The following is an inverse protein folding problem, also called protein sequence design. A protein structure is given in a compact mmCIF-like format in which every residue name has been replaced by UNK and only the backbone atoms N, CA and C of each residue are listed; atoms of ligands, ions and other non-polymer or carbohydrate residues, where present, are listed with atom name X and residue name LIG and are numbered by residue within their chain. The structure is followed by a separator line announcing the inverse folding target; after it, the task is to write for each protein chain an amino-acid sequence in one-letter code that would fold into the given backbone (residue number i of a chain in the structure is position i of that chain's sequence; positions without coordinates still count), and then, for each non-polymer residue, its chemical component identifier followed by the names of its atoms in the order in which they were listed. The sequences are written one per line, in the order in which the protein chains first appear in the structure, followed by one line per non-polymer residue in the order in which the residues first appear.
data_IF_911061143572
#
_entry.id   IF_911061143572
#
_cell.length_a   1.000
_cell.length_b   1.000
_cell.length_c   1.000
_cell.angle_alpha   90.00
_cell.angle_beta   90.00
_cell.angle_gamma   90.00
#
_symmetry.space_group_name_H-M   'P 1'
#
loop_
_entity.id
_entity.type
_entity.pdbx_description
1 polymer ?
#
# COMPACT_ATOMS: atom_id res chain seq x y z
N UNK A 1 -2.94 10.25 3.77
CA UNK A 1 -3.53 8.38 3.75
C UNK A 1 -4.47 8.60 3.59
N UNK A 2 -5.09 7.59 2.59
CA UNK A 2 -6.47 7.34 2.03
C UNK A 2 -6.88 5.82 2.88
N UNK A 3 -8.23 5.89 3.54
CA UNK A 3 -8.93 5.01 4.44
C UNK A 3 -9.92 5.12 4.65
N UNK A 4 -10.64 4.13 4.54
CA UNK A 4 -11.76 3.03 4.92
C UNK A 4 -11.56 2.59 6.52
N UNK A 5 -12.31 2.96 7.58
CA UNK A 5 -12.14 2.19 8.91
C UNK A 5 -13.79 1.92 9.39
N UNK A 6 -13.69 0.37 10.10
CA UNK A 6 -15.15 -0.32 10.75
C UNK A 6 -15.49 0.97 11.64
N UNK A 7 -16.71 0.39 12.07
CA UNK A 7 -17.75 1.34 13.10
C UNK A 7 -17.85 3.27 12.66
N UNK A 8 -17.55 3.25 11.44
CA UNK A 8 -17.91 4.84 11.02
C UNK A 8 -19.40 4.72 10.42
N UNK A 9 -19.88 6.07 10.24
CA UNK A 9 -21.17 6.59 10.03
C UNK A 9 -20.98 6.13 7.93
N UNK A 10 -20.01 6.32 7.69
CA UNK A 10 -19.87 6.05 5.90
C UNK A 10 -18.11 5.19 5.98
N UNK A 11 -18.53 3.73 6.19
CA UNK A 11 -18.13 2.58 5.83
C UNK A 11 -17.17 1.93 4.41
N UNK A 12 -17.44 2.75 3.58
CA UNK A 12 -16.78 2.90 2.23
C UNK A 12 -16.59 4.22 1.56
N UNK A 13 -15.40 4.44 0.92
CA UNK A 13 -14.95 5.52 0.35
C UNK A 13 -14.94 4.96 -1.12
N UNK A 14 -14.04 5.94 -1.89
CA UNK A 14 -13.62 5.35 -3.74
C UNK A 14 -13.77 6.67 -4.32
N UNK A 15 -13.08 6.57 -5.54
CA UNK A 15 -13.36 7.65 -7.30
C UNK A 15 -12.15 8.58 -6.18
N UNK A 16 -11.02 8.20 -5.88
CA UNK A 16 -10.17 9.38 -5.26
C UNK A 16 -9.02 8.93 -6.20
N UNK A 17 -8.22 10.47 -6.36
CA UNK A 17 -7.41 11.15 -7.18
C UNK A 17 -6.49 11.59 -6.64
N UNK A 18 -5.31 10.72 -6.32
CA UNK A 18 -4.15 11.33 -5.43
C UNK A 18 -3.09 12.20 -6.65
N UNK A 19 -2.82 13.14 -6.82
CA UNK A 19 -1.89 13.37 -8.31
C UNK A 19 -1.43 14.76 -8.08
N UNK A 20 -0.59 14.81 -8.91
CA UNK A 20 0.90 16.06 -9.04
C UNK A 20 1.18 16.79 -7.84
N UNK A 21 1.16 15.93 -7.07
CA UNK A 21 1.69 15.93 -4.99
C UNK A 21 3.06 15.94 -5.45
N UNK A 22 3.89 16.52 -4.46
CA UNK A 22 5.22 16.82 -3.85
C UNK A 22 5.08 16.22 -2.22
N UNK A 23 5.31 14.77 -2.56
CA UNK A 23 5.08 13.63 -1.12
C UNK A 23 6.74 13.19 -0.58
N UNK A 24 7.18 14.58 0.62
CA UNK A 24 8.88 14.14 0.91
C UNK A 24 8.67 14.35 2.33
N UNK A 25 9.76 13.46 2.70
CA UNK A 25 10.33 13.64 4.67
C UNK A 25 9.20 13.39 5.09
N UNK A 26 7.86 12.25 4.65
CA UNK A 26 6.79 12.23 5.78
C UNK A 26 7.65 11.12 7.21
N UNK A 27 9.03 11.73 7.50
CA UNK A 27 9.67 10.76 9.03
C UNK A 27 10.04 11.27 10.18
N UNK A 28 8.90 11.85 10.27
CA UNK A 28 8.63 12.19 11.74
C UNK A 28 7.90 10.97 12.50
N UNK A 29 7.52 11.17 13.65
CA UNK A 29 6.91 10.34 14.87
C UNK A 29 5.18 10.51 14.53
N UNK A 30 4.52 9.59 14.61
CA UNK A 30 3.25 9.79 14.01
C UNK A 30 2.61 10.37 15.84
N UNK A 31 1.90 11.41 15.34
CA UNK A 31 0.49 12.12 16.56
C UNK A 31 -0.56 11.31 17.40
N UNK A 32 -1.10 10.53 16.39
CA UNK A 32 -2.01 10.26 16.53
C UNK A 32 -1.93 9.51 18.29
N UNK A 33 -2.99 9.65 18.73
CA UNK A 33 -3.33 9.23 20.08
C UNK A 33 -2.75 7.10 20.21
N UNK A 34 -2.31 6.92 21.32
CA UNK A 34 -1.47 5.31 21.31
C UNK A 34 -2.61 4.85 21.20
N UNK A 35 -3.11 3.57 20.43
CA UNK A 35 -4.35 2.69 20.77
C UNK A 35 -5.23 2.82 19.35
N UNK A 36 -4.90 4.05 18.27
CA UNK A 36 -5.50 4.41 17.34
C UNK A 36 -4.90 3.66 15.96
N UNK A 37 -5.96 3.32 15.37
CA UNK A 37 -4.67 2.35 14.03
C UNK A 37 -4.69 3.22 13.38
N UNK A 38 -4.59 4.64 13.17
CA UNK A 38 -3.59 5.53 12.41
C UNK A 38 -2.66 5.77 13.05
N UNK A 39 -2.07 5.58 14.68
CA UNK A 39 -1.06 5.51 15.14
C UNK A 39 -0.11 4.58 14.78
N UNK A 40 -0.41 3.45 14.53
CA UNK A 40 -0.13 2.08 13.64
C UNK A 40 1.27 2.42 12.68
N UNK A 41 0.72 3.63 11.86
CA UNK A 41 1.24 4.32 10.51
C UNK A 41 2.51 4.40 10.45
N UNK A 42 3.90 3.72 10.59
CA UNK A 42 5.15 4.28 10.44
C UNK A 42 5.72 5.44 9.90
N UNK A 43 6.42 5.99 10.77
CA UNK A 43 7.28 7.40 10.13
C UNK A 43 7.76 6.57 8.74
N UNK A 44 7.50 8.06 8.32
CA UNK A 44 8.56 7.60 6.56
C UNK A 44 7.88 6.95 5.41
N UNK A 45 6.15 6.52 5.89
CA UNK A 45 5.65 6.54 5.00
C UNK A 45 4.91 7.81 3.89
N UNK A 46 5.06 7.39 2.84
CA UNK A 46 4.64 8.40 1.61
C UNK A 46 2.94 8.39 1.47
N UNK A 47 2.35 7.47 1.03
CA UNK A 47 1.40 7.44 0.39
C UNK A 47 0.51 6.08 1.42
N UNK A 48 -0.60 5.72 1.88
CA UNK A 48 -0.79 5.06 2.49
C UNK A 48 -2.89 4.89 1.66
N UNK A 49 -2.56 3.73 1.42
CA UNK A 49 -4.25 2.88 0.67
C UNK A 49 -4.40 2.00 1.71
N UNK A 50 -5.25 2.46 2.91
CA UNK A 50 -6.11 1.14 3.51
C UNK A 50 -7.44 0.72 3.28
N UNK A 51 -7.66 -0.62 2.79
CA UNK A 51 -9.04 -1.18 2.67
C UNK A 51 -10.40 -0.05 2.03
N UNK A 52 -9.83 1.04 0.99
CA UNK A 52 -10.56 1.45 0.36
C UNK A 52 -10.37 0.80 -1.12
N UNK A 53 -11.19 1.14 -2.11
CA UNK A 53 -11.78 1.16 -3.08
C UNK A 53 -11.49 1.58 -4.32
N UNK A 54 -10.71 2.08 -5.58
CA UNK A 54 -10.95 2.97 -6.48
C UNK A 54 -10.31 4.19 -6.26
N UNK A 55 -9.26 3.81 -6.21
CA UNK A 55 -8.48 4.43 -5.71
C UNK A 55 -6.91 5.33 -6.92
N UNK A 56 -6.86 6.09 -7.99
CA UNK A 56 -5.71 6.24 -8.46
C UNK A 56 -4.36 7.77 -7.72
N UNK A 57 -3.26 6.77 -7.81
CA UNK A 57 -2.53 7.64 -7.42
C UNK A 57 -1.10 7.69 -8.76
N UNK A 58 -1.07 8.79 -8.95
CA UNK A 58 -0.68 8.86 -10.25
C UNK A 58 0.24 10.54 -10.40
N UNK A 59 1.15 10.79 -11.64
CA UNK A 59 2.21 12.14 -11.83
C UNK A 59 2.36 12.54 -10.20
N UNK A 60 2.97 11.83 -8.85
CA UNK A 60 3.32 12.19 -8.01
C UNK A 60 4.77 12.18 -8.24
N UNK A 61 5.66 13.19 -7.29
CA UNK A 61 7.03 13.15 -6.68
C UNK A 61 7.30 13.00 -5.60
N UNK A 62 7.51 11.51 -5.20
CA UNK A 62 7.36 10.82 -3.99
C UNK A 62 9.12 10.77 -3.64
N UNK A 63 9.54 11.35 -2.94
CA UNK A 63 10.83 11.09 -2.35
C UNK A 63 11.12 11.54 -0.73
N UNK A 64 12.44 10.74 -0.54
CA UNK A 64 12.76 10.75 0.93
C UNK A 64 12.02 10.44 1.97
N UNK A 65 10.75 9.44 1.67
CA UNK A 65 10.21 8.70 2.83
C UNK A 65 11.06 7.60 3.20
N UNK A 66 11.25 7.78 4.68
CA UNK A 66 12.59 6.43 5.36
C UNK A 66 11.88 5.12 5.11
N UNK A 67 10.65 4.84 5.40
CA UNK A 67 9.75 3.15 5.64
C UNK A 67 9.50 2.75 4.41
N UNK A 68 8.38 3.72 3.68
CA UNK A 68 7.36 3.00 2.22
C UNK A 68 7.07 4.11 1.61
N UNK A 69 7.38 4.28 0.06
CA UNK A 69 7.08 5.30 -0.74
C UNK A 69 5.34 5.18 -1.36
N UNK A 70 4.81 4.15 -1.27
CA UNK A 70 3.34 4.04 -1.25
C UNK A 70 2.95 2.11 -0.72
N UNK A 71 2.15 2.61 0.09
CA UNK A 71 1.68 1.45 0.87
C UNK A 71 0.11 0.93 0.66
N UNK A 72 0.23 -0.01 -0.18
CA UNK A 72 -1.26 -0.94 -0.22
C UNK A 72 -1.63 -1.90 0.23
N UNK A 73 -2.91 -1.94 1.35
CA UNK A 73 -2.90 -2.56 2.65
C UNK A 73 -4.36 -2.16 2.97
N UNK A 74 -5.24 -4.00 3.31
CA UNK A 74 -5.66 -4.13 3.41
C UNK A 74 -5.66 -3.91 5.26
N UNK A 75 -7.37 -3.82 5.70
CA UNK A 75 -7.02 -4.14 7.25
C UNK A 75 -6.28 -4.70 8.31
N UNK A 76 -6.10 -6.20 7.84
CA UNK A 76 -5.74 -7.14 8.44
C UNK A 76 -4.40 -6.85 8.71
N UNK A 77 -3.48 -5.71 8.26
CA UNK A 77 -2.33 -5.40 8.63
C UNK A 77 -2.61 -4.90 10.25
N UNK A 78 -3.40 -4.40 10.32
CA UNK A 78 -3.53 -3.49 12.09
C UNK A 78 -3.96 -5.02 12.99
N UNK A 79 -4.32 -6.03 12.28
CA UNK A 79 -4.17 -7.36 13.34
C UNK A 79 -5.57 -7.26 14.32
N UNK A 80 -6.51 -5.84 14.16
CA UNK A 80 -7.47 -5.48 15.08
C UNK A 80 -8.55 -6.42 14.70
N UNK A 81 -9.30 -7.21 15.61
CA UNK A 81 -10.88 -7.62 14.75
C UNK A 81 -11.64 -6.94 14.58
N UNK A 82 -12.30 -7.10 13.20
CA UNK A 82 -13.42 -6.60 12.88
C UNK A 82 -14.59 -6.93 13.14
N UNK A 83 -15.40 -5.96 14.06
CA UNK A 83 -16.61 -6.59 14.29
C UNK A 83 -18.00 -6.14 13.29
N UNK A 84 -17.63 -5.11 12.63
CA UNK A 84 -18.60 -4.35 11.78
C UNK A 84 -19.11 -5.34 10.92
N UNK A 85 -19.88 -6.03 10.66
CA UNK A 85 -20.52 -6.72 9.65
C UNK A 85 -20.55 -6.11 8.35
N UNK A 86 -20.35 -4.57 7.69
CA UNK A 86 -20.84 -3.85 6.64
C UNK A 86 -19.64 -3.75 6.21
N UNK A 87 -18.56 -3.44 7.23
CA UNK A 87 -16.84 -3.04 6.90
C UNK A 87 -16.34 -4.23 6.04
N UNK A 88 -16.13 -3.06 4.65
CA UNK A 88 -15.34 -4.54 3.57
C UNK A 88 -13.70 -3.74 3.76
N UNK A 89 -12.72 -4.71 4.45
CA UNK A 89 -11.66 -5.34 4.77
C UNK A 89 -10.33 -4.76 3.33
N UNK A 90 -10.93 -5.05 2.18
CA UNK A 90 -10.11 -5.29 1.92
C UNK A 90 -9.61 -3.94 0.68
N UNK A 91 -8.36 -4.51 0.15
CA UNK A 91 -8.54 -3.21 -1.68
C UNK A 91 -8.92 -3.64 -2.17
N UNK A 92 -9.53 -2.76 -3.38
CA UNK A 92 -9.84 -3.22 -5.06
C UNK A 92 -9.62 -1.81 -5.72
N UNK A 93 -9.81 -2.28 -7.05
CA UNK A 93 -9.49 -1.16 -7.97
C UNK A 93 -8.51 0.10 -7.75
N UNK A 94 -6.94 -0.41 -7.41
CA UNK A 94 -5.75 0.60 -6.99
C UNK A 94 -5.34 0.61 -8.20
N UNK A 95 -4.94 1.99 -8.53
CA UNK A 95 -3.77 2.31 -9.44
C UNK A 95 -2.65 2.96 -9.07
N UNK A 96 -1.82 2.58 -9.56
CA UNK A 96 -0.33 3.38 -9.45
C UNK A 96 0.80 3.54 -10.29
N UNK A 97 0.40 4.60 -10.44
CA UNK A 97 0.85 5.12 -11.92
C UNK A 97 1.62 6.05 -12.24
N UNK A 98 2.68 6.20 -13.00
CA UNK A 98 3.90 7.78 -13.68
C UNK A 98 4.22 8.45 -12.40
N UNK A 99 4.13 7.89 -11.18
CA UNK A 99 4.54 8.74 -9.81
C UNK A 99 6.57 8.06 -10.44
N UNK A 100 7.02 9.17 -9.45
CA UNK A 100 8.38 9.29 -9.44
C UNK A 100 8.82 8.88 -8.21
N UNK A 101 9.90 8.12 -7.85
CA UNK A 101 10.13 7.72 -6.64
C UNK A 101 11.85 7.86 -6.53
N UNK A 102 12.26 8.82 -5.43
CA UNK A 102 13.68 8.95 -4.92
C UNK A 102 13.82 8.79 -3.48
N UNK A 103 14.69 7.70 -3.46
CA UNK A 103 15.41 7.68 -2.02
C UNK A 103 16.71 7.29 -1.44
N UNK A 104 17.48 7.93 -0.33
CA UNK A 104 18.07 7.34 0.13
C UNK A 104 18.27 5.74 0.69
N UNK A 105 19.47 4.79 0.16
CA UNK A 105 19.39 3.64 1.34
C UNK A 105 19.23 4.29 2.84
N UNK A 106 18.16 3.40 3.24
CA UNK A 106 17.86 3.45 4.94
C UNK A 106 17.56 2.25 5.30
N UNK A 107 17.94 2.63 6.79
CA UNK A 107 16.75 0.82 7.20
C UNK A 107 15.21 2.46 7.57
N UNK A 108 13.70 1.23 7.66
CA UNK A 108 12.69 1.65 7.65
C UNK A 108 12.99 2.20 9.77
N UNK A 109 11.29 2.49 9.72
CA UNK A 109 10.86 2.68 11.05
C UNK A 109 11.36 1.08 11.65
N UNK A 110 12.69 1.07 12.98
CA UNK A 110 12.43 -0.14 13.17
C UNK A 110 12.11 -0.57 14.76
N UNK A 111 11.36 1.01 15.18
CA UNK A 111 10.17 0.58 16.54
C UNK A 111 8.92 0.43 16.32
N UNK A 112 8.85 0.18 14.62
CA UNK A 112 6.89 -0.61 14.55
C UNK A 112 7.77 -2.49 13.50
N UNK A 113 6.94 -3.51 14.49
CA UNK A 113 7.27 -4.53 13.78
C UNK A 113 7.36 -4.65 12.35
N UNK A 114 6.32 -4.08 11.57
CA UNK A 114 6.61 -4.10 9.60
C UNK A 114 7.99 -3.17 9.50
N UNK A 115 8.51 -2.34 9.96
CA UNK A 115 9.73 -1.82 10.03
C UNK A 115 10.94 -2.80 10.21
N UNK A 116 11.26 -3.47 11.18
CA UNK A 116 11.46 -4.88 11.18
C UNK A 116 11.41 -6.08 10.31
N UNK A 117 10.01 -6.26 10.23
CA UNK A 117 10.16 -7.13 8.78
C UNK A 117 10.57 -6.60 7.62
N UNK A 118 10.63 -5.69 7.14
CA UNK A 118 11.25 -4.87 5.92
C UNK A 118 12.48 -4.36 5.84
N UNK A 119 13.42 -4.67 6.99
CA UNK A 119 14.62 -4.17 7.32
C UNK A 119 15.07 -5.56 7.58
N UNK A 120 14.81 -6.88 7.98
CA UNK A 120 15.15 -7.89 7.65
C UNK A 120 15.16 -8.82 6.43
N UNK A 121 14.10 -8.59 5.50
CA UNK A 121 14.21 -9.16 4.47
C UNK A 121 15.14 -7.90 3.29
N UNK A 122 14.94 -6.51 3.60
CA UNK A 122 15.40 -5.66 2.23
C UNK A 122 16.67 -4.75 2.94
N UNK A 123 17.20 -5.10 4.52
CA UNK A 123 18.04 -4.63 4.72
C UNK A 123 17.73 -2.88 5.07
N UNK A 124 18.34 -2.00 4.36
CA UNK A 124 18.58 -0.59 3.95
C UNK A 124 18.37 -0.47 2.41
N UNK A 125 17.47 -0.90 1.55
CA UNK A 125 17.03 -0.78 0.44
C UNK A 125 15.32 -1.37 0.41
N UNK A 126 14.31 -1.27 1.21
CA UNK A 126 13.08 -2.07 1.35
C UNK A 126 12.85 -1.12 0.09
N UNK A 127 11.54 -1.97 -0.56
CA UNK A 127 11.08 -1.75 -1.55
C UNK A 127 10.13 -0.22 -1.85
N UNK A 128 9.61 0.53 -2.37
CA UNK A 128 9.17 1.87 -2.65
C UNK A 128 7.33 1.74 -2.64
N UNK A 129 6.80 0.96 -3.62
CA UNK A 129 5.62 0.26 -3.37
C UNK A 129 5.48 -1.17 -2.75
N UNK A 130 4.75 -1.02 -1.92
CA UNK A 130 4.74 -2.46 -1.36
C UNK A 130 2.93 -2.80 -0.79
N UNK A 131 2.45 -4.09 -1.43
CA UNK A 131 1.17 -4.36 -1.66
C UNK A 131 1.31 -5.28 -0.22
N UNK A 132 0.49 -5.66 0.42
CA UNK A 132 0.20 -6.97 1.20
C UNK A 132 -0.06 -7.84 0.59
N UNK A 133 -1.11 -7.64 -0.67
CA UNK A 133 -1.36 -9.07 -1.09
C UNK A 133 -2.64 -9.62 -0.89
N UNK A 134 -3.79 -8.44 -0.56
CA UNK A 134 -5.14 -8.94 0.24
C UNK A 134 -6.17 -8.32 -1.07
N UNK A 135 -6.22 -8.75 -2.03
CA UNK A 135 -7.39 -8.05 -3.36
C UNK A 135 -8.74 -8.60 -2.33
N UNK A 136 -9.90 -8.21 -2.56
CA UNK A 136 -11.20 -8.35 -2.38
C UNK A 136 -11.45 -9.33 -2.78
N UNK A 137 -12.00 -10.58 -2.10
CA UNK A 137 -12.66 -11.64 -2.58
C UNK A 137 -13.32 -11.48 -3.57
N UNK A 138 -14.26 -11.04 -2.98
CA UNK A 138 -15.89 -10.54 -4.58
C UNK A 138 -15.48 -10.41 -5.70
N UNK A 139 -13.91 -10.74 -6.07
CA UNK A 139 -13.77 -9.96 -7.10
C UNK A 139 -12.66 -11.05 -7.66
N UNK A 140 -12.89 -12.14 -6.86
CA UNK A 140 -11.59 -13.25 -7.60
C UNK A 140 -13.28 -14.52 -8.11
N UNK A 141 -12.71 -14.88 -9.48
CA UNK A 141 -13.53 -16.00 -10.03
C UNK A 141 -13.60 -16.94 -9.81
N UNK A 142 -13.34 -18.79 -10.14
CA UNK A 142 -13.92 -19.91 -9.69
C UNK A 142 -12.27 -20.04 -9.80
N UNK A 143 -11.65 -19.53 -10.87
CA UNK A 143 -10.36 -19.86 -10.98
C UNK A 143 -9.11 -19.18 -10.44
N UNK A 144 -9.66 -18.49 -9.39
CA UNK A 144 -8.43 -17.78 -8.39
C UNK A 144 -8.36 -16.27 -9.01
N UNK A 145 -8.69 -16.10 -10.35
CA UNK A 145 -8.41 -14.62 -11.15
C UNK A 145 -9.24 -13.81 -10.78
N UNK A 146 -8.10 -12.42 -10.18
CA UNK A 146 -8.76 -11.52 -9.74
C UNK A 146 -9.69 -10.66 -11.19
N UNK A 147 -10.49 -10.18 -11.09
CA UNK A 147 -11.05 -9.59 -12.05
C UNK A 147 -10.69 -8.17 -12.19
N UNK A 148 -9.91 -7.98 -13.99
CA UNK A 148 -9.13 -7.03 -13.97
C UNK A 148 -9.35 -5.45 -13.87
N UNK A 149 -10.70 -5.07 -13.67
CA UNK A 149 -11.35 -3.93 -12.80
C UNK A 149 -10.77 -3.82 -11.52
N UNK A 150 -10.97 -4.49 -10.88
CA UNK A 150 -10.84 -4.62 -9.25
C UNK A 150 -9.37 -5.00 -8.98
N UNK A 151 -8.55 -5.51 -9.89
CA UNK A 151 -7.04 -5.50 -9.54
C UNK A 151 -6.22 -4.24 -9.23
N UNK A 152 -5.58 -4.48 -8.42
CA UNK A 152 -4.13 -3.41 -8.32
C UNK A 152 -3.72 -3.20 -9.34
N UNK A 153 -3.28 -2.48 -9.87
CA UNK A 153 -2.56 -1.69 -11.62
C UNK A 153 -1.49 -0.95 -11.30
N UNK A 154 -0.02 -1.09 -11.58
CA UNK A 154 0.94 -0.63 -11.41
C UNK A 154 2.11 -0.53 -12.61
N UNK A 155 1.79 0.48 -13.16
CA UNK A 155 2.59 0.82 -14.27
C UNK A 155 3.30 1.93 -15.08
N UNK A 156 4.58 2.28 -15.16
CA UNK A 156 5.23 3.28 -15.82
C UNK A 156 5.84 3.71 -14.26
N UNK A 157 5.91 4.04 -13.26
CA UNK A 157 6.77 4.27 -12.09
C UNK A 157 8.16 4.57 -12.26
N UNK A 158 8.95 5.59 -12.16
CA UNK A 158 9.81 5.73 -12.39
C UNK A 158 10.76 5.55 -11.17
N UNK A 159 12.00 4.47 -11.28
CA UNK A 159 12.73 4.64 -10.26
C UNK A 159 11.96 3.91 -8.92
N UNK A 160 10.97 3.08 -9.06
CA UNK A 160 10.03 2.42 -8.10
C UNK A 160 10.69 1.24 -7.89
N UNK A 161 10.80 0.51 -6.62
CA UNK A 161 10.92 -1.03 -6.33
C UNK A 161 9.12 -1.25 -5.69
N UNK A 162 8.82 -2.94 -6.07
CA UNK A 162 8.16 -3.02 -5.91
C UNK A 162 7.88 -4.31 -4.97
N UNK A 163 7.52 -4.92 -4.05
CA UNK A 163 6.73 -5.62 -2.87
C UNK A 163 5.44 -6.31 -2.95
N UNK A 164 5.29 -7.45 -3.07
CA UNK A 164 3.75 -8.29 -2.49
C UNK A 164 4.31 -9.34 -1.41
N UNK A 165 3.48 -9.08 -0.29
CA UNK A 165 4.09 -9.60 1.23
C UNK A 165 3.28 -10.61 1.17
N UNK A 166 2.09 -10.64 0.37
CA UNK A 166 1.26 -11.74 0.07
C UNK A 166 0.86 -12.56 1.26
N UNK A 167 0.13 -11.52 2.43
CA UNK A 167 -0.11 -11.82 4.01
C UNK A 167 -0.69 -13.00 4.74
N UNK A 168 -1.44 -13.48 3.44
CA UNK A 168 -2.25 -14.48 4.32
C UNK A 168 -1.76 -15.70 3.94
N UNK A 169 -0.97 -15.82 3.05
CA UNK A 169 0.17 -17.41 2.34
C UNK A 169 1.18 -17.07 3.06
N UNK A 170 2.22 -16.02 4.01
CA UNK A 170 3.73 -15.88 4.38
C UNK A 170 3.25 -15.99 5.56
N UNK A 171 2.25 -15.53 6.37
CA UNK A 171 2.19 -15.51 7.69
C UNK A 171 1.12 -16.43 8.47
N UNK A 172 1.69 -17.29 9.31
CA UNK A 172 0.33 -18.06 10.48
C UNK A 172 0.33 -17.22 11.64
N UNK A 173 1.58 -16.30 11.70
CA UNK A 173 1.00 -15.10 13.05
C UNK A 173 1.84 -14.06 12.30
N UNK A 174 1.44 -13.33 12.76
CA UNK A 174 1.54 -12.15 12.53
C UNK A 174 3.62 -11.33 12.40
N UNK A 175 4.25 -10.59 12.20
CA UNK A 175 5.32 -11.07 11.85
C UNK A 175 6.66 -11.86 12.43
N UNK A 176 5.97 -13.14 12.27
CA UNK A 176 7.17 -14.19 12.93
C UNK A 176 7.37 -14.49 11.36
N UNK A 177 8.15 -14.20 10.71
CA UNK A 177 9.39 -14.83 9.85
C UNK A 177 10.49 -15.48 9.91
N UNK A 178 10.54 -16.96 9.59
CA UNK A 178 12.43 -17.43 9.24
C UNK A 178 12.18 -17.42 7.37
N UNK A 179 10.90 -17.49 6.77
CA UNK A 179 11.03 -17.48 4.96
C UNK A 179 9.98 -17.04 4.78
N UNK A 180 9.88 -15.60 4.34
CA UNK A 180 8.60 -15.43 4.08
C UNK A 180 8.56 -15.45 2.48
N UNK A 181 8.08 -15.21 1.34
CA UNK A 181 8.36 -15.91 0.24
C UNK A 181 7.87 -14.26 -0.43
N UNK A 182 8.24 -13.25 -0.14
CA UNK A 182 7.31 -12.14 -0.87
C UNK A 182 8.51 -11.89 -2.39
N UNK A 183 6.96 -11.91 -2.94
CA UNK A 183 7.43 -11.36 -4.82
C UNK A 183 7.50 -10.25 -5.32
N UNK A 184 8.46 -9.84 -5.68
CA UNK A 184 9.26 -8.77 -6.38
C UNK A 184 8.56 -9.06 -7.69
N UNK A 185 7.85 -9.65 -8.35
CA UNK A 185 7.34 -9.80 -10.07
C UNK A 185 5.96 -8.71 -9.78
N UNK A 186 5.89 -7.82 -10.75
CA UNK A 186 5.46 -6.85 -11.31
C UNK A 186 3.98 -7.57 -12.35
N UNK A 187 4.54 -8.75 -12.81
CA UNK A 187 3.45 -8.84 -13.75
C UNK A 187 2.51 -9.41 -13.66
N UNK A 188 1.69 -9.81 -12.77
CA UNK A 188 0.50 -9.67 -12.31
C UNK A 188 -0.73 -8.48 -11.90
N UNK A 189 0.17 -7.17 -11.73
CA UNK A 189 -0.20 -6.11 -11.79
C UNK A 189 0.03 -5.05 -13.47
N UNK A 190 0.24 -5.86 -13.98
CA UNK A 190 0.23 -4.87 -15.54
C UNK A 190 -0.87 -4.87 -15.67
N UNK A 191 -1.65 -3.73 -16.12
CA UNK A 191 -2.62 -3.27 -16.53
C UNK A 191 -3.01 -3.43 -17.72
N UNK A 192 -2.74 -3.24 -18.85
CA UNK A 192 -2.45 -3.30 -20.12
C UNK A 192 -3.42 -2.50 -20.79
N UNK A 193 -3.68 -1.42 -19.77
CA UNK A 193 -4.12 -0.18 -20.39
C UNK A 193 -2.81 1.15 -20.58
N UNK A 194 -3.09 1.90 -21.90
CA UNK A 194 -2.43 2.83 -21.73
C UNK A 194 -3.16 4.16 -20.83
N UNK A 195 -2.28 4.08 -19.48
CA UNK A 195 -2.30 5.92 -18.77
C UNK A 195 -2.07 6.73 -19.40
N UNK A 196 -2.87 7.75 -20.01
CA UNK A 196 -2.51 9.16 -20.98
C UNK A 196 -1.93 10.06 -19.26
N UNK A 197 -0.51 10.82 -19.87
CA UNK A 197 -0.10 11.55 -18.91
C UNK A 197 -1.30 13.01 -18.89
N UNK A 198 -1.12 13.41 -17.44
CA UNK A 198 -2.66 14.18 -17.88
C UNK A 198 -1.85 15.47 -18.03
N UNK A 199 -2.31 16.39 -19.14
CA UNK A 199 -2.04 17.75 -19.82
C UNK A 199 -1.34 18.53 -18.61
N UNK A 200 -0.05 19.34 -18.55
CA UNK A 200 -0.31 19.81 -17.94
C UNK A 200 0.00 21.32 -18.49
N UNK A 201 -1.27 22.00 -17.55
CA UNK A 201 -1.99 23.13 -18.09
C UNK A 201 -1.06 23.89 -18.12
N UNK A 202 -0.05 24.69 -18.77
CA UNK A 202 0.95 25.52 -18.23
C UNK A 202 0.46 26.80 -17.91
#
# INVERSE_FOLDING_TARGET
MIFDLPDLVRKKGGHIRVYNNLIEHNNLFNFAPEGSIVGKVIPGTGVMVLATSDVHVYDNTIRNNKSVGTAIVSYFITEEAINDSLYNPYTSSIHIYNNTYERTPGLPALDYEIGQLLAIKYGRNTPDIIYDGMPDPAYINAEGIILPESNLCIQNNSEARFTNMDIENNFEKWYSPFLSDFSEDLTPFHCGITHHPVATSK
#
